data_IF_297990420442
#
_entry.id   IF_297990420442
#
_cell.length_a   1.000
_cell.length_b   1.000
_cell.length_c   1.000
_cell.angle_alpha   90.00
_cell.angle_beta   90.00
_cell.angle_gamma   90.00
#
_symmetry.space_group_name_H-M   'P 1'
#
loop_
_entity.id
_entity.type
_entity.pdbx_description
1 polymer ?
#
# COMPACT_ATOMS: atom_id res chain seq x y z
N UNK A 1 -34.30 46.81 -18.83
CA UNK A 1 -33.24 46.99 -17.70
C UNK A 1 -32.38 46.79 -17.69
N UNK A 2 -31.55 47.32 -17.27
CA UNK A 2 -30.20 48.53 -16.85
C UNK A 2 -28.80 47.02 -17.28
N UNK A 3 -27.99 47.59 -18.92
CA UNK A 3 -27.00 46.75 -18.81
C UNK A 3 -26.53 47.25 -17.22
N UNK A 4 -25.93 47.62 -16.37
CA UNK A 4 -25.75 48.25 -15.53
C UNK A 4 -25.57 46.83 -14.33
N UNK A 5 -26.93 46.86 -14.37
CA UNK A 5 -28.09 45.74 -13.26
C UNK A 5 -27.25 44.29 -13.75
N UNK A 6 -26.95 44.23 -15.12
CA UNK A 6 -26.74 42.72 -15.70
C UNK A 6 -25.23 42.57 -15.60
N UNK A 7 -24.05 43.27 -15.44
CA UNK A 7 -22.89 43.27 -15.19
C UNK A 7 -22.57 43.49 -13.68
N UNK A 8 -23.42 43.84 -13.04
CA UNK A 8 -23.48 43.77 -11.68
C UNK A 8 -23.91 41.74 -10.73
N UNK A 9 -24.77 41.55 -11.63
CA UNK A 9 -25.17 40.32 -11.51
C UNK A 9 -24.10 39.36 -12.22
N UNK A 10 -23.50 39.27 -13.13
CA UNK A 10 -22.70 38.39 -13.26
C UNK A 10 -21.39 38.52 -12.89
N UNK A 11 -20.98 40.04 -12.15
CA UNK A 11 -19.46 40.49 -11.42
C UNK A 11 -19.79 39.13 -10.45
N UNK A 12 -20.82 39.34 -9.51
CA UNK A 12 -21.28 38.45 -8.44
C UNK A 12 -21.37 36.77 -8.47
N UNK A 13 -21.97 36.55 -9.61
CA UNK A 13 -21.91 34.74 -10.07
C UNK A 13 -20.84 34.51 -10.24
N UNK A 14 -19.23 35.34 -11.08
CA UNK A 14 -18.35 35.02 -10.85
C UNK A 14 -17.46 34.86 -9.83
N UNK A 15 -17.58 35.67 -8.86
CA UNK A 15 -16.96 35.75 -7.52
C UNK A 15 -17.24 34.39 -6.61
N UNK A 16 -18.54 34.56 -6.69
CA UNK A 16 -18.84 33.46 -5.40
C UNK A 16 -18.13 32.15 -6.86
N UNK A 17 -18.40 31.84 -7.76
CA UNK A 17 -18.21 30.64 -8.43
C UNK A 17 -16.79 30.51 -8.30
N UNK A 18 -15.64 31.38 -7.88
CA UNK A 18 -14.19 31.21 -7.62
C UNK A 18 -13.80 30.55 -6.16
N UNK A 19 -14.70 31.69 -5.39
CA UNK A 19 -14.47 31.53 -3.80
C UNK A 19 -14.90 29.60 -3.70
N UNK A 20 -15.68 29.24 -4.52
CA UNK A 20 -16.31 27.77 -4.44
C UNK A 20 -15.16 26.78 -4.73
N UNK A 21 -14.77 27.07 -5.72
CA UNK A 21 -13.57 26.38 -7.03
C UNK A 21 -12.41 26.19 -6.06
N UNK A 22 -12.11 27.51 -5.67
CA UNK A 22 -10.78 27.68 -4.61
C UNK A 22 -11.34 26.95 -3.49
N UNK A 23 -12.13 27.11 -2.77
CA UNK A 23 -12.53 26.25 -1.48
C UNK A 23 -12.28 24.70 -1.74
N UNK A 24 -12.91 23.70 -2.84
CA UNK A 24 -12.55 22.85 -3.41
C UNK A 24 -11.32 22.48 -3.58
N UNK A 25 -10.57 23.15 -4.04
CA UNK A 25 -8.87 22.92 -4.76
C UNK A 25 -8.21 22.28 -3.48
N UNK A 26 -8.17 23.17 -2.18
CA UNK A 26 -7.40 23.35 -1.25
C UNK A 26 -7.77 21.52 -0.24
N UNK A 27 -8.60 20.69 -0.30
CA UNK A 27 -9.05 19.80 0.40
C UNK A 27 -8.58 18.55 -0.36
N UNK A 28 -7.28 18.65 -1.33
CA UNK A 28 -6.95 17.79 -2.40
C UNK A 28 -5.53 16.88 -1.47
N UNK A 29 -6.16 15.91 -0.80
CA UNK A 29 -4.89 14.63 -0.90
C UNK A 29 -3.66 14.81 -0.01
N UNK A 30 -3.72 15.41 1.23
CA UNK A 30 -2.59 15.16 1.79
C UNK A 30 -2.85 13.81 2.88
N UNK A 31 -3.78 12.59 2.86
CA UNK A 31 -3.90 11.68 3.14
C UNK A 31 -2.76 10.59 1.94
N UNK A 32 -1.29 10.60 2.34
CA UNK A 32 -0.78 9.65 2.34
C UNK A 32 -1.10 8.51 3.11
N UNK A 33 -1.82 7.32 2.63
CA UNK A 33 -2.24 6.02 3.86
C UNK A 33 -0.42 5.67 4.11
N UNK A 34 -0.37 6.02 5.62
CA UNK A 34 0.53 5.08 5.90
C UNK A 34 -0.25 4.20 6.36
N UNK A 35 -1.12 3.71 6.01
CA UNK A 35 -1.66 2.41 6.37
C UNK A 35 -0.77 1.25 6.25
N UNK A 36 -0.49 1.09 7.86
CA UNK A 36 0.57 -0.02 8.11
C UNK A 36 -0.23 -1.05 7.75
N UNK A 37 -0.39 -1.40 6.59
CA UNK A 37 -1.46 -2.89 6.25
C UNK A 37 -1.21 -3.57 6.94
N UNK A 38 -2.28 -3.93 7.75
CA UNK A 38 -2.19 -4.89 9.02
C UNK A 38 -2.21 -6.33 8.57
N UNK A 39 -0.80 -6.79 7.82
CA UNK A 39 -0.39 -8.56 7.49
C UNK A 39 -0.93 -9.16 8.68
N UNK A 40 -2.23 -9.91 8.22
CA UNK A 40 -2.83 -10.80 8.75
C UNK A 40 -1.77 -12.23 9.59
N UNK A 41 -0.70 -12.55 8.22
CA UNK A 41 0.20 -13.35 8.17
C UNK A 41 1.78 -12.62 8.69
N UNK A 42 2.42 -13.02 8.55
CA UNK A 42 3.91 -12.89 8.92
C UNK A 42 4.65 -14.14 9.25
N UNK A 43 5.65 -14.46 8.55
CA UNK A 43 6.58 -15.34 8.61
C UNK A 43 7.95 -15.17 8.72
N UNK A 44 8.56 -16.22 8.87
CA UNK A 44 10.21 -15.61 9.32
C UNK A 44 10.97 -15.08 8.06
N UNK A 45 10.72 -15.25 6.96
CA UNK A 45 11.35 -14.45 5.51
C UNK A 45 11.21 -12.92 5.79
N UNK A 46 10.10 -11.91 7.00
CA UNK A 46 10.59 -11.04 7.22
C UNK A 46 11.84 -10.78 6.97
N UNK A 47 12.84 -11.56 7.67
CA UNK A 47 13.75 -11.28 8.63
C UNK A 47 15.59 -11.20 7.37
N UNK A 48 14.69 -11.68 5.80
CA UNK A 48 15.79 -11.88 4.74
C UNK A 48 16.07 -10.71 3.76
N UNK A 49 17.16 -10.63 3.51
CA UNK A 49 17.71 -9.66 2.44
C UNK A 49 17.05 -9.60 0.86
N UNK A 50 16.87 -10.64 0.61
CA UNK A 50 16.33 -11.12 -0.47
C UNK A 50 14.70 -10.61 -1.02
N UNK A 51 14.88 -9.42 -2.00
CA UNK A 51 13.72 -9.08 -2.20
C UNK A 51 12.47 -10.01 -2.34
N UNK A 52 12.60 -10.84 -3.21
CA UNK A 52 11.70 -12.30 -3.85
C UNK A 52 11.51 -13.16 -2.40
N UNK A 53 12.07 -13.02 -1.43
CA UNK A 53 11.55 -13.77 0.01
C UNK A 53 11.13 -12.74 0.78
N UNK A 54 11.28 -11.67 0.66
CA UNK A 54 10.38 -10.65 1.82
C UNK A 54 8.87 -10.56 0.70
N UNK A 55 8.47 -10.99 -0.23
CA UNK A 55 7.42 -10.52 -1.09
C UNK A 55 6.63 -11.35 -0.73
N UNK A 56 7.33 -13.13 0.09
CA UNK A 56 6.48 -14.08 0.52
C UNK A 56 6.16 -13.89 2.11
N UNK A 57 6.96 -12.68 2.21
CA UNK A 57 6.65 -12.92 4.17
C UNK A 57 5.68 -12.91 5.31
N UNK A 58 4.46 -12.17 4.00
CA UNK A 58 3.13 -12.03 4.58
C UNK A 58 1.88 -12.92 4.27
N UNK A 59 2.76 -14.16 3.58
CA UNK A 59 2.19 -15.42 2.90
C UNK A 59 1.50 -15.86 4.26
N UNK A 60 0.35 -16.80 3.95
CA UNK A 60 0.20 -17.31 5.73
C UNK A 60 0.41 -18.91 5.29
N UNK A 61 1.60 -19.16 4.11
CA UNK A 61 2.29 -20.17 4.74
C UNK A 61 3.65 -20.00 5.78
N UNK A 62 3.49 -20.49 6.58
CA UNK A 62 4.70 -20.64 7.64
C UNK A 62 6.18 -20.61 6.84
N UNK A 63 6.87 -20.01 5.97
CA UNK A 63 7.58 -19.97 5.30
C UNK A 63 9.11 -20.15 6.15
N UNK A 64 9.98 -20.83 6.00
CA UNK A 64 11.62 -21.19 6.54
C UNK A 64 12.56 -20.67 5.63
N UNK A 65 13.59 -19.59 5.72
CA UNK A 65 14.68 -19.50 5.21
C UNK A 65 15.13 -21.05 5.12
N UNK A 66 16.32 -21.22 4.28
CA UNK A 66 17.36 -22.35 4.43
C UNK A 66 18.24 -22.51 5.38
N UNK A 67 17.78 -23.16 6.00
CA UNK A 67 18.96 -23.40 7.14
C UNK A 67 18.39 -24.20 8.32
N UNK A 68 19.46 -24.64 9.39
CA UNK A 68 19.08 -25.83 10.42
C UNK A 68 18.02 -25.47 10.76
N UNK A 69 17.25 -24.35 11.54
CA UNK A 69 16.26 -24.41 12.30
C UNK A 69 15.20 -24.87 11.30
N UNK A 70 15.20 -24.94 10.17
CA UNK A 70 13.91 -25.61 9.58
C UNK A 70 13.78 -27.15 9.47
N UNK A 71 15.46 -27.44 9.12
CA UNK A 71 15.51 -29.05 9.30
C UNK A 71 15.27 -29.90 10.80
N UNK A 72 15.93 -29.09 11.85
CA UNK A 72 15.41 -29.23 13.00
C UNK A 72 14.38 -29.45 13.47
N UNK A 73 13.40 -28.93 13.03
CA UNK A 73 11.83 -28.39 12.96
C UNK A 73 11.32 -29.68 12.53
N UNK A 74 11.77 -30.09 11.07
CA UNK A 74 11.01 -31.17 10.56
C UNK A 74 11.20 -32.42 11.02
N UNK A 75 12.16 -32.89 11.34
CA UNK A 75 13.22 -33.64 12.53
C UNK A 75 12.08 -34.03 13.43
N UNK A 76 12.15 -32.95 14.77
CA UNK A 76 11.34 -32.73 16.04
C UNK A 76 9.90 -32.95 15.38
N UNK A 77 9.36 -32.66 14.60
CA UNK A 77 7.68 -33.05 14.20
C UNK A 77 7.37 -33.72 13.61
N UNK A 78 8.07 -34.96 12.85
CA UNK A 78 8.47 -35.73 11.93
C UNK A 78 7.54 -35.47 10.63
N UNK A 79 7.89 -34.58 10.29
CA UNK A 79 7.27 -33.93 8.93
C UNK A 79 8.23 -34.17 7.69
N UNK A 80 7.77 -34.45 6.71
CA UNK A 80 8.23 -34.06 5.17
C UNK A 80 8.49 -32.33 4.70
N UNK A 81 9.80 -32.12 4.52
CA UNK A 81 10.32 -30.70 3.52
C UNK A 81 9.47 -30.56 2.42
N UNK A 82 8.64 -29.22 2.78
CA UNK A 82 8.41 -28.65 1.16
C UNK A 82 9.60 -27.89 0.98
N UNK A 83 10.19 -27.92 -0.28
CA UNK A 83 11.40 -26.84 -0.93
C UNK A 83 10.70 -26.26 -1.95
N UNK A 84 10.65 -24.88 -1.49
CA UNK A 84 10.21 -24.19 -3.18
C UNK A 84 11.26 -22.85 -3.41
N UNK A 85 12.10 -22.89 -4.36
CA UNK A 85 13.42 -22.20 -4.86
C UNK A 85 12.62 -21.47 -6.25
N UNK A 86 13.01 -19.91 -6.05
CA UNK A 86 12.56 -19.06 -7.08
C UNK A 86 13.51 -17.66 -6.91
N UNK A 87 13.56 -16.88 -8.02
CA UNK A 87 14.03 -15.76 -8.46
C UNK A 87 13.23 -14.91 -8.76
N UNK A 88 13.86 -13.51 -8.47
CA UNK A 88 12.49 -12.55 -9.17
C UNK A 88 13.50 -12.00 -10.34
N UNK A 89 12.69 -12.39 -11.56
CA UNK A 89 13.11 -11.87 -12.83
C UNK A 89 12.66 -10.03 -12.52
N UNK A 90 13.56 -9.23 -13.18
CA UNK A 90 13.10 -7.55 -13.40
C UNK A 90 12.88 -8.14 -15.39
N UNK A 91 11.44 -7.57 -15.38
CA UNK A 91 10.97 -7.10 -16.85
C UNK A 91 11.78 -5.93 -16.76
#
# INVERSE_FOLDING_TARGET
>A
MSQKLFNRVLATIVVVGLIIIGGYMVTGEKNMPTTTAVHKHTNRLINESSPYLLQHAHNPVDWYPWGTEAFERAKKEDKPIFLSIGYSTRH
#
